data_IF_659888683536
#
_entry.id   IF_659888683536
#
_cell.length_a   1.000
_cell.length_b   1.000
_cell.length_c   1.000
_cell.angle_alpha   90.00
_cell.angle_beta   90.00
_cell.angle_gamma   90.00
#
_symmetry.space_group_name_H-M   'P 1'
#
loop_
_entity.id
_entity.type
_entity.pdbx_description
1 polymer ?
#
# COMPACT_ATOMS: atom_id res chain seq x y z
N UNK A 1 30.82 -24.60 24.07
CA UNK A 1 30.46 -25.26 22.38
C UNK A 1 29.50 -25.01 22.74
N UNK A 2 28.69 -23.52 22.29
CA UNK A 2 27.04 -23.15 22.59
C UNK A 2 26.28 -23.91 21.49
N UNK A 3 25.96 -24.30 21.73
CA UNK A 3 24.89 -25.37 20.48
C UNK A 3 24.13 -24.37 20.01
N UNK A 4 23.65 -25.03 18.43
CA UNK A 4 23.37 -24.10 17.54
C UNK A 4 21.96 -24.15 17.64
N UNK A 5 21.00 -24.15 18.71
CA UNK A 5 19.92 -24.13 19.60
C UNK A 5 19.68 -22.73 19.94
N UNK A 6 21.26 -22.22 20.80
CA UNK A 6 20.82 -20.92 21.44
C UNK A 6 21.13 -19.85 20.30
N UNK A 7 21.99 -20.04 19.20
CA UNK A 7 22.29 -19.23 18.32
C UNK A 7 20.53 -18.86 17.84
N UNK A 8 19.69 -19.68 17.19
CA UNK A 8 18.69 -19.82 16.58
C UNK A 8 17.78 -19.36 17.12
N UNK A 9 17.57 -19.74 19.01
CA UNK A 9 16.25 -18.87 19.76
C UNK A 9 16.61 -17.26 20.00
N UNK A 10 17.78 -16.84 20.09
CA UNK A 10 18.30 -15.08 20.16
C UNK A 10 18.35 -14.47 18.62
N UNK A 11 17.88 -15.24 17.10
CA UNK A 11 17.78 -14.50 16.58
C UNK A 11 16.39 -14.64 16.03
N UNK A 12 15.50 -15.37 16.77
CA UNK A 12 13.70 -15.10 16.35
C UNK A 12 13.02 -14.21 17.72
N UNK A 13 13.58 -13.98 18.60
CA UNK A 13 13.64 -13.03 19.95
C UNK A 13 13.64 -11.39 19.06
N UNK A 14 14.59 -11.28 18.37
CA UNK A 14 15.40 -10.04 18.57
C UNK A 14 15.25 -8.97 17.39
N UNK A 15 14.00 -8.63 16.56
CA UNK A 15 14.07 -7.78 15.86
C UNK A 15 12.55 -7.09 15.67
N UNK A 16 11.34 -7.81 16.21
CA UNK A 16 10.01 -7.11 15.83
C UNK A 16 10.39 -6.58 18.02
N UNK A 17 10.38 -7.36 18.66
CA UNK A 17 9.93 -7.31 20.13
C UNK A 17 11.43 -5.51 20.46
N UNK A 18 12.09 -5.54 19.88
CA UNK A 18 12.97 -4.36 20.04
C UNK A 18 12.04 -3.42 19.17
N UNK A 19 11.61 -2.89 18.21
CA UNK A 19 11.17 -2.13 17.28
C UNK A 19 9.84 -1.71 18.16
N UNK A 20 8.81 -3.00 18.81
CA UNK A 20 7.73 -2.14 19.55
C UNK A 20 8.30 -1.83 21.15
N UNK A 21 9.55 -2.48 21.67
CA UNK A 21 10.32 -1.64 22.80
C UNK A 21 10.16 -0.39 22.55
N UNK A 22 10.66 0.28 21.37
CA UNK A 22 10.91 1.51 20.78
C UNK A 22 9.90 2.40 20.98
N UNK A 23 9.02 1.84 20.23
CA UNK A 23 7.67 2.21 19.90
C UNK A 23 7.09 2.78 20.87
N UNK A 24 6.74 1.77 22.20
CA UNK A 24 6.55 2.27 23.75
C UNK A 24 6.56 3.09 24.31
N UNK A 25 8.56 3.12 24.50
CA UNK A 25 9.54 3.73 24.58
C UNK A 25 9.24 5.42 24.45
N UNK A 26 8.42 5.91 23.36
CA UNK A 26 8.60 6.66 22.59
C UNK A 26 6.71 7.34 22.17
N UNK A 27 5.85 6.18 23.23
CA UNK A 27 4.78 6.54 22.82
C UNK A 27 3.80 8.02 22.95
N UNK A 28 4.57 9.31 23.72
CA UNK A 28 4.05 10.48 23.56
C UNK A 28 4.49 11.01 22.28
N UNK A 29 5.33 11.07 22.11
CA UNK A 29 5.64 11.40 20.51
C UNK A 29 5.11 10.80 19.56
N UNK A 30 4.60 9.78 19.25
CA UNK A 30 4.36 9.24 18.09
C UNK A 30 2.26 9.75 18.44
N UNK A 31 1.77 9.91 19.72
CA UNK A 31 0.49 10.88 19.87
C UNK A 31 0.31 11.69 19.43
N UNK A 32 1.25 12.94 19.67
CA UNK A 32 1.45 14.15 18.97
C UNK A 32 1.30 13.92 18.02
N UNK A 33 2.04 12.82 16.94
CA UNK A 33 1.98 12.99 15.52
C UNK A 33 0.94 12.09 14.89
N UNK A 34 0.39 11.65 15.53
CA UNK A 34 -0.89 10.35 15.24
C UNK A 34 -1.77 11.29 14.42
N UNK A 35 -2.65 12.33 14.92
CA UNK A 35 -3.61 12.92 14.55
C UNK A 35 -3.59 13.59 12.97
N UNK A 36 -2.37 13.99 12.61
CA UNK A 36 -1.89 14.71 11.30
C UNK A 36 -1.37 13.22 10.76
N UNK A 37 -0.70 12.30 10.81
CA UNK A 37 -0.61 10.97 9.96
C UNK A 37 -2.38 10.27 9.71
N UNK A 38 -3.08 10.29 10.95
CA UNK A 38 -4.43 9.99 10.36
C UNK A 38 -4.87 10.68 9.42
N UNK A 39 -4.83 11.88 9.64
CA UNK A 39 -5.87 12.64 8.50
C UNK A 39 -4.71 12.85 7.18
N UNK A 40 -3.61 12.96 6.72
CA UNK A 40 -2.80 12.71 5.79
C UNK A 40 -3.13 11.18 5.43
N UNK A 41 -3.26 10.17 5.94
CA UNK A 41 -4.01 8.74 5.50
C UNK A 41 -4.99 8.84 4.80
N UNK A 42 -5.93 9.08 6.04
CA UNK A 42 -7.53 9.43 5.51
C UNK A 42 -8.10 10.40 4.37
N UNK A 43 -7.10 11.23 4.25
CA UNK A 43 -7.15 12.44 3.02
C UNK A 43 -6.34 12.00 1.87
N UNK A 44 -5.20 11.59 2.18
CA UNK A 44 -4.40 10.87 0.75
C UNK A 44 -4.45 9.34 0.75
N UNK A 45 -4.38 8.36 1.80
CA UNK A 45 -4.29 6.96 1.62
C UNK A 45 -5.38 6.36 1.09
N UNK A 46 -6.69 7.03 1.30
CA UNK A 46 -7.55 6.73 1.25
C UNK A 46 -8.61 6.79 -0.35
N UNK A 47 -8.30 8.05 -0.95
CA UNK A 47 -7.91 8.13 -2.18
C UNK A 47 -7.29 7.18 -3.39
N UNK A 48 -5.48 7.46 -3.06
CA UNK A 48 -5.23 6.11 -3.09
C UNK A 48 -5.67 4.44 -3.48
N UNK A 49 -6.00 4.08 -2.51
CA UNK A 49 -6.51 2.92 -2.30
C UNK A 49 -7.90 2.66 -3.12
N UNK A 50 -8.56 3.73 -3.18
CA UNK A 50 -9.67 3.90 -3.96
C UNK A 50 -9.77 4.02 -5.57
N UNK A 51 -8.50 4.74 -5.76
CA UNK A 51 -7.87 5.03 -7.37
C UNK A 51 -7.71 3.56 -7.94
N UNK A 52 -7.05 2.96 -6.89
CA UNK A 52 -6.16 1.65 -6.94
C UNK A 52 -7.35 0.62 -7.17
N UNK A 53 -8.74 0.85 -5.94
CA UNK A 53 -9.77 -0.20 -6.52
C UNK A 53 -10.41 -0.07 -7.88
N UNK A 54 -10.69 1.10 -8.20
CA UNK A 54 -11.49 1.76 -9.39
C UNK A 54 -10.49 1.47 -10.39
N UNK A 55 -9.41 1.22 -10.54
CA UNK A 55 -8.60 0.98 -11.94
C UNK A 55 -8.98 -0.87 -11.73
N UNK A 56 -9.59 -1.56 -11.35
CA UNK A 56 -9.87 -2.87 -11.73
C UNK A 56 -11.16 -2.92 -11.96
N UNK A 57 -12.02 -1.82 -12.05
CA UNK A 57 -13.22 -1.94 -11.89
C UNK A 57 -13.52 -1.26 -13.14
N UNK A 58 -14.67 -1.30 -13.62
CA UNK A 58 -15.23 -0.65 -15.18
C UNK A 58 -16.60 0.08 -14.69
N UNK A 59 -16.56 1.49 -14.14
CA UNK A 59 -17.80 2.57 -13.79
C UNK A 59 -17.88 3.27 -14.86
N UNK A 60 -18.84 2.83 -15.49
CA UNK A 60 -19.08 3.89 -16.26
C UNK A 60 -20.24 5.48 -15.98
N UNK A 61 -19.65 6.45 -16.69
CA UNK A 61 -20.01 7.96 -15.53
C UNK A 61 -21.29 8.08 -15.81
N UNK A 62 -22.18 7.35 -16.44
CA UNK A 62 -24.14 7.37 -16.59
C UNK A 62 -24.88 6.50 -15.50
N UNK A 63 -23.53 5.22 -14.75
CA UNK A 63 -24.15 4.10 -14.24
C UNK A 63 -23.55 4.36 -12.73
N UNK A 64 -24.32 3.99 -11.62
CA UNK A 64 -23.63 3.66 -10.45
C UNK A 64 -23.36 2.34 -10.34
N UNK A 65 -23.70 1.21 -10.68
CA UNK A 65 -23.48 0.17 -11.13
C UNK A 65 -21.62 -0.49 -11.31
N UNK A 66 -20.47 -0.45 -10.68
CA UNK A 66 -19.54 -0.97 -10.69
C UNK A 66 -19.59 -2.22 -11.33
N UNK A 67 -18.55 -2.45 -12.38
CA UNK A 67 -18.29 -4.19 -12.81
C UNK A 67 -16.83 -4.56 -12.52
N UNK A 68 -16.47 -5.52 -11.75
CA UNK A 68 -15.52 -5.91 -11.44
C UNK A 68 -14.57 -6.33 -12.82
N UNK A 69 -13.76 -5.80 -13.40
CA UNK A 69 -13.28 -6.31 -14.57
C UNK A 69 -11.70 -6.71 -14.50
N UNK A 70 -11.05 -6.37 -13.16
CA UNK A 70 -9.47 -7.10 -13.35
C UNK A 70 -8.87 -6.04 -13.97
N UNK A 71 -8.05 -7.13 -14.43
CA UNK A 71 -6.35 -6.00 -14.98
C UNK A 71 -6.86 -6.03 -16.61
N UNK A 72 -8.39 -6.21 -16.90
CA UNK A 72 -8.61 -5.69 -18.22
C UNK A 72 -8.28 -4.57 -18.90
N UNK A 73 -8.16 -2.89 -18.51
CA UNK A 73 -8.22 -2.02 -18.70
C UNK A 73 -6.91 -1.82 -18.99
N UNK A 74 -5.80 -2.15 -18.10
CA UNK A 74 -4.39 -2.11 -18.38
C UNK A 74 -4.03 -2.98 -19.42
N UNK A 75 -4.44 -4.54 -20.03
CA UNK A 75 -4.34 -4.95 -21.28
C UNK A 75 -4.38 -3.93 -22.36
N UNK A 76 -5.88 -3.44 -22.38
CA UNK A 76 -6.54 -2.69 -23.47
C UNK A 76 -5.79 -1.31 -23.91
N UNK A 77 -5.38 -0.62 -22.81
CA UNK A 77 -4.29 0.27 -22.74
C UNK A 77 -3.12 -0.20 -23.61
N UNK A 78 -2.48 -1.25 -22.34
CA UNK A 78 -1.01 -1.54 -23.35
C UNK A 78 -0.82 -2.22 -24.65
N UNK A 79 -2.30 -2.56 -25.33
CA UNK A 79 -2.14 -3.80 -27.03
C UNK A 79 -2.73 -2.06 -27.12
N UNK A 80 -3.35 -1.22 -27.01
CA UNK A 80 -3.75 0.09 -27.93
C UNK A 80 -2.31 0.99 -28.70
N UNK A 81 -2.81 0.70 -30.33
CA UNK A 81 -1.73 1.28 -31.12
C UNK A 81 -1.68 2.84 -30.92
N UNK A 82 -2.80 3.80 -30.42
CA UNK A 82 -2.62 4.85 -30.28
C UNK A 82 -2.02 5.12 -29.09
N UNK A 83 -2.54 4.37 -27.99
CA UNK A 83 -1.83 4.86 -26.47
C UNK A 83 0.02 4.57 -26.73
N UNK A 84 0.47 3.74 -27.00
CA UNK A 84 1.75 3.49 -27.68
C UNK A 84 2.31 4.67 -28.03
N UNK A 85 1.71 5.23 -29.20
CA UNK A 85 1.86 6.13 -30.23
C UNK A 85 2.32 7.40 -29.64
N UNK A 86 1.48 7.88 -28.60
CA UNK A 86 1.24 8.48 -27.92
C UNK A 86 2.26 8.71 -26.94
N UNK A 87 2.69 7.54 -26.12
CA UNK A 87 3.41 7.52 -25.00
C UNK A 87 5.05 7.19 -25.89
N UNK A 88 5.20 7.57 -26.85
CA UNK A 88 6.52 7.68 -27.69
C UNK A 88 6.98 9.37 -27.69
N UNK A 89 6.04 9.90 -27.90
CA UNK A 89 5.70 11.56 -28.34
C UNK A 89 5.56 12.43 -26.83
N UNK A 90 5.55 11.98 -25.72
CA UNK A 90 5.80 12.49 -24.18
C UNK A 90 7.28 12.43 -23.83
#
# INVERSE_FOLDING_TARGET
MGTIEEYAERATDSRLERGVGYLRRNSRAYLLIAPAAIFLLSVVGYPIIETFRLSLYESPADSPVETYVGFQHYVEILTSDIFTQLLWQT
#
